data_IF_501599910805
#
_entry.id   IF_501599910805
#
_cell.length_a   1.000
_cell.length_b   1.000
_cell.length_c   1.000
_cell.angle_alpha   90.00
_cell.angle_beta   90.00
_cell.angle_gamma   90.00
#
_symmetry.space_group_name_H-M   'P 1'
#
loop_
_entity.id
_entity.type
_entity.pdbx_description
1 polymer ?
#
# COMPACT_ATOMS: atom_id res chain seq x y z
N UNK A 1 10.30 46.47 -13.20
CA UNK A 1 11.43 45.91 -12.67
C UNK A 1 12.83 45.68 -12.94
N UNK A 2 13.87 45.08 -12.99
CA UNK A 2 14.80 44.95 -13.82
C UNK A 2 15.51 43.70 -13.53
N UNK A 3 15.65 43.09 -14.74
CA UNK A 3 16.35 41.71 -15.33
C UNK A 3 17.64 42.02 -14.21
N UNK A 4 17.40 41.00 -13.14
CA UNK A 4 19.12 40.47 -12.90
C UNK A 4 20.05 39.50 -13.32
N UNK A 5 19.96 39.57 -14.74
CA UNK A 5 20.79 38.95 -15.63
C UNK A 5 21.49 39.89 -16.60
N UNK A 6 20.56 40.77 -17.24
CA UNK A 6 20.91 41.55 -17.98
C UNK A 6 20.66 43.17 -17.99
N UNK A 7 20.09 43.54 -16.63
CA UNK A 7 19.77 44.95 -15.94
C UNK A 7 18.67 45.86 -17.61
N UNK A 8 18.08 44.77 -17.99
CA UNK A 8 17.43 45.70 -18.62
C UNK A 8 15.79 45.79 -17.99
N UNK A 9 14.91 47.02 -18.39
CA UNK A 9 13.79 46.94 -17.44
C UNK A 9 12.85 45.94 -17.86
N UNK A 10 11.65 45.02 -16.67
CA UNK A 10 11.55 44.39 -17.50
C UNK A 10 9.31 45.02 -16.62
N UNK A 11 8.88 44.71 -17.58
CA UNK A 11 7.32 44.97 -17.18
C UNK A 11 6.34 43.94 -16.33
N UNK A 12 5.33 44.27 -16.00
CA UNK A 12 5.07 43.37 -14.61
C UNK A 12 4.58 42.31 -15.12
N UNK A 13 4.80 40.85 -14.91
CA UNK A 13 4.22 39.54 -15.22
C UNK A 13 4.82 38.96 -16.38
N UNK A 14 5.91 39.22 -17.11
CA UNK A 14 6.42 38.75 -18.34
C UNK A 14 7.35 37.60 -17.55
N UNK A 15 7.49 36.52 -17.93
CA UNK A 15 7.84 34.87 -17.98
C UNK A 15 9.46 35.20 -18.01
N UNK A 16 10.03 35.60 -19.19
CA UNK A 16 10.71 35.42 -20.13
C UNK A 16 11.23 37.04 -20.23
N UNK A 17 12.49 37.49 -19.65
CA UNK A 17 13.65 38.84 -20.32
C UNK A 17 12.97 38.76 -21.79
N UNK A 18 12.19 39.73 -22.55
CA UNK A 18 12.81 40.09 -23.71
C UNK A 18 13.77 40.47 -24.92
N UNK A 19 14.76 40.70 -23.83
CA UNK A 19 16.69 41.01 -24.21
C UNK A 19 17.00 39.82 -24.22
N UNK A 20 16.79 39.15 -23.03
CA UNK A 20 18.45 38.46 -23.03
C UNK A 20 17.76 36.50 -22.63
N UNK A 21 16.42 36.62 -23.19
CA UNK A 21 15.77 35.32 -22.62
C UNK A 21 15.89 34.56 -21.34
N UNK A 22 16.65 35.33 -20.02
CA UNK A 22 16.42 34.87 -18.81
C UNK A 22 15.16 34.38 -18.38
N UNK A 23 15.28 33.44 -17.60
CA UNK A 23 13.71 33.41 -16.59
C UNK A 23 13.80 34.91 -15.69
N UNK A 24 12.62 35.51 -15.61
CA UNK A 24 12.61 36.23 -14.50
C UNK A 24 11.99 35.99 -12.98
N UNK A 25 12.42 36.84 -12.04
CA UNK A 25 12.05 36.58 -10.65
C UNK A 25 9.85 35.92 -10.61
N UNK A 26 9.11 36.50 -11.90
CA UNK A 26 7.76 36.08 -12.23
C UNK A 26 7.89 34.85 -12.35
N UNK A 27 8.58 34.38 -13.31
CA UNK A 27 8.37 32.69 -13.63
C UNK A 27 8.85 31.52 -12.56
N UNK A 28 9.48 32.18 -11.60
CA UNK A 28 10.16 31.39 -10.76
C UNK A 28 9.02 31.52 -9.72
N UNK A 29 8.45 32.67 -9.34
CA UNK A 29 7.38 32.54 -8.19
C UNK A 29 5.59 31.41 -8.63
N UNK A 30 5.65 31.69 -10.07
CA UNK A 30 4.93 31.06 -10.84
C UNK A 30 5.34 29.31 -11.11
N UNK A 31 6.38 29.10 -10.80
CA UNK A 31 7.03 27.50 -10.67
C UNK A 31 7.02 26.77 -9.33
N UNK A 32 7.44 27.65 -8.43
CA UNK A 32 7.10 27.82 -7.11
C UNK A 32 5.42 27.31 -6.57
N UNK A 33 4.75 28.72 -7.10
CA UNK A 33 3.13 28.23 -6.76
C UNK A 33 2.83 27.17 -7.46
N UNK A 34 3.36 26.51 -8.67
CA UNK A 34 2.65 25.44 -9.22
C UNK A 34 3.14 23.84 -8.36
N UNK A 35 4.37 23.81 -7.96
CA UNK A 35 4.96 23.31 -7.28
C UNK A 35 4.05 22.84 -5.93
N UNK A 36 4.43 24.43 -5.32
CA UNK A 36 3.12 23.73 -3.94
C UNK A 36 1.89 23.26 -3.81
N UNK A 37 0.89 23.65 -5.24
CA UNK A 37 -0.20 23.25 -5.60
C UNK A 37 0.16 22.07 -5.60
N UNK A 38 0.69 21.86 -6.46
CA UNK A 38 1.34 20.02 -6.84
C UNK A 38 1.56 19.58 -5.50
N UNK A 39 1.93 19.67 -4.28
CA UNK A 39 2.42 18.80 -3.10
C UNK A 39 1.15 19.10 -2.34
N UNK A 40 0.58 20.37 -2.39
CA UNK A 40 -1.19 20.15 -1.41
C UNK A 40 -1.49 19.34 -2.17
N UNK A 41 -2.25 19.19 -3.20
CA UNK A 41 -3.28 18.33 -4.31
C UNK A 41 -2.16 16.88 -3.32
N UNK A 42 -1.06 16.27 -3.62
CA UNK A 42 -0.67 15.14 -3.14
C UNK A 42 -1.01 14.62 -1.50
N UNK A 43 -0.67 15.80 -0.96
CA UNK A 43 -0.75 15.88 0.71
C UNK A 43 -2.48 15.22 0.60
N UNK A 44 -3.39 16.34 0.08
CA UNK A 44 -4.48 15.66 0.31
C UNK A 44 -5.30 14.55 -0.59
N UNK A 45 -4.53 14.08 -1.43
CA UNK A 45 -4.51 12.62 -2.01
C UNK A 45 -4.28 11.85 -0.50
N UNK A 46 -3.03 12.10 -0.16
CA UNK A 46 -2.66 10.83 0.53
C UNK A 46 -3.51 11.04 1.91
N UNK A 47 -4.25 12.13 2.39
CA UNK A 47 -4.42 12.14 3.53
C UNK A 47 -6.41 12.01 3.22
N UNK A 48 -6.58 12.20 2.10
CA UNK A 48 -7.76 11.09 2.10
C UNK A 48 -7.79 9.71 1.61
N UNK A 49 -6.60 9.22 1.33
CA UNK A 49 -6.48 7.76 1.33
C UNK A 49 -6.07 7.14 2.68
N UNK A 50 -5.85 7.76 3.67
CA UNK A 50 -5.58 6.87 4.81
C UNK A 50 -6.71 7.17 5.74
N UNK A 51 -7.80 8.01 5.64
CA UNK A 51 -9.07 7.63 5.77
C UNK A 51 -9.78 7.03 5.39
N UNK A 52 -9.66 6.35 4.03
CA UNK A 52 -10.13 4.87 3.43
C UNK A 52 -9.68 3.81 4.33
N UNK A 53 -8.55 3.83 5.24
CA UNK A 53 -8.07 3.17 5.69
C UNK A 53 -9.54 2.76 7.71
N UNK A 54 -10.68 2.57 6.86
CA UNK A 54 -12.05 2.20 7.79
C UNK A 54 -11.89 1.00 9.18
N UNK A 55 -12.13 1.51 10.32
CA UNK A 55 -11.91 0.36 10.96
C UNK A 55 -13.04 -0.50 11.27
N UNK A 56 -12.57 -2.59 11.02
CA UNK A 56 -13.72 -2.90 10.46
C UNK A 56 -13.84 -3.98 12.07
N UNK A 57 -15.17 -4.52 12.57
CA UNK A 57 -15.25 -4.98 13.68
C UNK A 57 -14.49 -6.48 13.20
N UNK A 58 -13.80 -6.24 14.86
CA UNK A 58 -12.38 -7.65 14.92
C UNK A 58 -13.84 -9.03 15.27
N UNK A 59 -14.82 -8.88 15.46
CA UNK A 59 -15.65 -10.19 15.35
C UNK A 59 -16.16 -10.71 14.22
N UNK A 60 -16.61 -10.09 13.18
CA UNK A 60 -16.86 -9.89 11.54
C UNK A 60 -16.07 -10.49 10.81
N UNK A 61 -14.65 -10.30 11.18
CA UNK A 61 -13.43 -10.75 9.78
C UNK A 61 -13.41 -12.70 10.38
N UNK A 62 -13.47 -12.74 11.16
CA UNK A 62 -13.51 -14.21 11.58
C UNK A 62 -14.51 -15.12 10.92
N UNK A 63 -15.90 -14.52 10.95
CA UNK A 63 -16.99 -14.91 10.19
C UNK A 63 -17.03 -14.71 8.66
N UNK A 64 -16.27 -13.48 8.30
CA UNK A 64 -16.28 -13.51 7.28
C UNK A 64 -15.39 -14.51 6.22
N UNK A 65 -13.83 -15.03 6.77
CA UNK A 65 -13.17 -15.93 6.06
C UNK A 65 -13.29 -17.07 6.13
N UNK A 66 -14.29 -17.39 7.51
CA UNK A 66 -14.73 -18.79 6.92
C UNK A 66 -16.40 -18.41 6.42
N UNK A 67 -17.11 -18.23 5.64
CA UNK A 67 -17.68 -17.59 4.90
C UNK A 67 -17.61 -18.24 3.58
N UNK A 68 -16.50 -16.88 3.29
CA UNK A 68 -15.94 -17.10 2.05
C UNK A 68 -14.54 -18.01 1.66
N UNK A 69 -14.52 -18.85 2.60
CA UNK A 69 -13.82 -19.96 2.49
C UNK A 69 -12.26 -19.91 2.18
N UNK A 70 -11.77 -18.73 3.22
CA UNK A 70 -10.41 -17.88 3.33
C UNK A 70 -9.83 -17.11 1.89
N UNK A 71 -11.36 -17.03 0.55
CA UNK A 71 -10.55 -16.39 -0.75
C UNK A 71 -10.61 -14.69 -0.03
N UNK A 72 -11.23 -14.50 1.51
CA UNK A 72 -10.74 -13.12 2.11
C UNK A 72 -9.69 -12.68 2.29
N UNK A 73 -8.76 -13.53 2.51
CA UNK A 73 -7.41 -13.19 2.74
C UNK A 73 -6.62 -12.59 1.21
N UNK A 74 -6.40 -13.51 -0.33
CA UNK A 74 -6.20 -12.53 -1.18
C UNK A 74 -6.68 -11.12 -1.33
N UNK A 75 -8.57 -10.95 -1.38
CA UNK A 75 -8.83 -10.31 -2.00
C UNK A 75 -8.46 -8.42 -0.38
N UNK A 76 -8.40 -9.56 0.23
CA UNK A 76 -7.88 -8.04 1.57
C UNK A 76 -6.36 -7.13 1.22
N UNK A 77 -5.71 -8.06 0.94
CA UNK A 77 -4.46 -7.48 0.61
C UNK A 77 -4.32 -6.74 -1.27
N UNK A 78 -5.41 -6.51 -2.16
CA UNK A 78 -5.79 -5.67 -3.22
C UNK A 78 -6.33 -5.22 -2.70
N UNK A 79 -7.32 -4.74 -2.20
CA UNK A 79 -8.33 -3.90 -1.63
C UNK A 79 -7.59 -2.56 -0.88
N UNK A 80 -6.65 -3.01 -0.14
CA UNK A 80 -5.82 -2.42 0.86
C UNK A 80 -4.27 -1.80 0.22
N UNK A 81 -4.13 -2.54 -0.66
CA UNK A 81 -2.88 -1.96 -1.16
C UNK A 81 -2.67 -0.93 -1.52
N UNK A 82 -3.88 0.11 -2.57
CA UNK A 82 -3.60 1.60 -2.63
C UNK A 82 -3.40 1.95 -1.10
N UNK A 83 -4.48 1.61 0.25
CA UNK A 83 -4.01 2.73 1.46
C UNK A 83 -2.96 1.94 2.42
N UNK A 84 -2.28 1.23 2.04
CA UNK A 84 -1.01 0.94 2.54
C UNK A 84 0.51 1.76 1.95
N UNK A 85 0.05 1.53 0.49
CA UNK A 85 1.24 2.05 -0.45
C UNK A 85 0.55 3.76 0.35
N UNK A 86 -0.34 4.09 0.41
CA UNK A 86 0.03 5.70 0.59
C UNK A 86 1.20 6.07 1.91
N UNK A 87 0.88 4.74 3.14
CA UNK A 87 1.36 5.09 4.06
C UNK A 87 2.97 5.76 3.93
N UNK A 88 3.18 6.19 4.78
CA UNK A 88 5.19 6.84 4.37
C UNK A 88 5.42 5.65 5.09
N UNK A 89 6.00 4.63 4.13
CA UNK A 89 7.33 3.98 4.91
C UNK A 89 7.98 3.54 3.26
N UNK A 90 9.63 3.39 3.23
CA UNK A 90 10.18 3.09 1.81
C UNK A 90 9.74 1.80 1.30
N UNK A 91 9.28 0.73 2.01
CA UNK A 91 8.49 -0.29 1.08
C UNK A 91 7.30 -0.13 1.38
N UNK A 92 6.85 -0.76 -0.44
CA UNK A 92 5.13 -0.67 -0.74
C UNK A 92 5.08 -2.42 -1.15
N UNK A 93 3.71 -2.14 -1.55
CA UNK A 93 2.88 -3.53 -1.38
C UNK A 93 3.06 -3.60 -3.21
N UNK A 94 3.39 -4.81 -3.67
CA UNK A 94 3.90 -4.83 -5.34
C UNK A 94 2.25 -5.28 -5.70
N UNK A 95 1.66 -4.60 -6.38
CA UNK A 95 0.33 -5.03 -7.15
C UNK A 95 0.24 -6.19 -7.79
N UNK A 96 1.33 -6.45 -8.67
CA UNK A 96 1.69 -7.66 -9.29
C UNK A 96 1.76 -8.91 -8.21
N UNK A 97 2.78 -8.68 -6.93
CA UNK A 97 2.24 -9.88 -5.60
C UNK A 97 1.16 -10.21 -5.34
N UNK A 98 0.47 -9.25 -4.96
CA UNK A 98 -1.21 -9.45 -4.68
C UNK A 98 -2.11 -9.83 -5.91
N UNK A 99 -1.98 -9.87 -6.95
CA UNK A 99 -3.20 -10.21 -7.80
C UNK A 99 -2.13 -11.59 -8.64
N UNK A 100 -1.10 -11.76 -8.18
CA UNK A 100 -0.48 -13.26 -7.93
C UNK A 100 -1.01 -14.37 -7.13
N UNK A 101 -1.21 -13.59 -5.68
CA UNK A 101 -1.71 -14.53 -4.79
C UNK A 101 -3.19 -14.44 -4.86
N UNK A 102 -3.74 -13.49 -5.74
CA UNK A 102 -5.68 -13.76 -5.70
C UNK A 102 -5.49 -15.35 -6.91
N UNK A 103 -5.13 -15.23 -8.15
CA UNK A 103 -4.81 -16.07 -9.40
C UNK A 103 -4.25 -17.49 -8.51
N UNK A 104 -3.25 -17.48 -7.85
CA UNK A 104 -2.86 -18.88 -7.29
C UNK A 104 -3.78 -18.77 -6.07
N UNK A 105 -4.50 -18.51 -5.41
CA UNK A 105 -5.84 -18.79 -4.76
C UNK A 105 -6.78 -19.49 -5.23
N UNK A 106 -7.15 -18.63 -6.25
CA UNK A 106 -8.30 -18.82 -7.32
C UNK A 106 -8.11 -20.44 -7.95
N UNK A 107 -6.44 -20.80 -8.28
CA UNK A 107 -6.14 -21.93 -8.94
C UNK A 107 -6.04 -23.03 -7.85
N UNK A 108 -6.04 -22.46 -6.73
CA UNK A 108 -5.73 -23.93 -5.93
C UNK A 108 -7.15 -24.79 -5.29
N UNK A 109 -8.00 -23.13 -5.21
CA UNK A 109 -9.12 -23.30 -5.14
C UNK A 109 -10.03 -24.74 -6.07
N UNK A 110 -9.87 -24.09 -7.80
CA UNK A 110 -10.20 -24.77 -8.88
C UNK A 110 -9.85 -25.75 -9.59
N UNK A 111 -8.43 -25.96 -9.43
CA UNK A 111 -7.74 -27.10 -10.10
C UNK A 111 -7.84 -28.29 -9.33
N UNK A 112 -8.34 -28.56 -8.57
CA UNK A 112 -8.57 -30.42 -7.68
C UNK A 112 -9.56 -30.59 -8.44
N UNK A 113 -9.44 -31.57 -9.48
CA UNK A 113 -10.70 -32.54 -10.27
C UNK A 113 -10.77 -31.70 -11.96
N UNK A 114 -10.21 -30.53 -12.35
CA UNK A 114 -9.84 -29.76 -13.68
C UNK A 114 -9.05 -30.48 -14.44
N UNK A 115 -7.68 -31.44 -13.47
CA UNK A 115 -7.00 -31.57 -14.62
C UNK A 115 -7.21 -33.47 -15.20
N UNK A 116 -8.27 -33.91 -14.56
CA UNK A 116 -9.31 -34.94 -15.05
C UNK A 116 -9.89 -34.98 -16.12
N UNK A 117 -10.49 -33.73 -16.01
CA UNK A 117 -10.63 -33.17 -17.12
C UNK A 117 -10.13 -33.21 -18.99
N UNK A 118 -8.81 -32.87 -18.54
CA UNK A 118 -7.68 -32.28 -19.77
C UNK A 118 -6.87 -33.87 -19.91
N UNK A 119 -7.00 -34.53 -19.16
CA UNK A 119 -6.47 -35.66 -19.45
C UNK A 119 -5.08 -36.27 -18.63
N UNK A 120 -4.84 -35.32 -17.73
CA UNK A 120 -3.63 -35.28 -16.80
C UNK A 120 -3.77 -36.46 -15.56
N UNK A 121 -2.76 -36.94 -15.52
CA UNK A 121 -2.55 -38.15 -15.03
C UNK A 121 -2.93 -37.91 -13.00
N UNK A 122 -3.01 -38.39 -12.73
CA UNK A 122 -3.28 -38.16 -10.99
C UNK A 122 -2.37 -37.73 -10.21
N UNK A 123 -0.93 -38.38 -10.72
CA UNK A 123 0.34 -38.24 -9.74
C UNK A 123 1.10 -36.58 -10.31
N UNK A 124 0.69 -36.22 -11.80
CA UNK A 124 1.18 -34.72 -12.23
C UNK A 124 0.09 -33.96 -11.94
N UNK A 125 -0.70 -34.54 -11.61
CA UNK A 125 -2.04 -33.36 -11.50
C UNK A 125 -1.73 -32.98 -9.56
N UNK A 126 -1.68 -34.03 -8.36
CA UNK A 126 -1.17 -33.85 -7.13
C UNK A 126 -0.07 -32.87 -6.81
N UNK A 127 0.86 -33.15 -7.72
CA UNK A 127 2.03 -32.22 -7.78
C UNK A 127 2.23 -31.04 -8.52
N UNK A 128 1.21 -30.53 -9.40
CA UNK A 128 1.15 -29.40 -9.74
C UNK A 128 -0.11 -28.70 -8.51
N UNK A 129 -1.07 -29.34 -7.89
CA UNK A 129 -1.45 -29.40 -6.85
C UNK A 129 -1.08 -28.47 -5.96
N UNK A 130 -0.12 -29.26 -5.51
CA UNK A 130 0.77 -28.92 -3.70
C UNK A 130 1.83 -27.91 -4.27
N UNK A 131 2.16 -27.58 -5.31
CA UNK A 131 3.41 -26.34 -5.96
C UNK A 131 2.26 -25.51 -5.98
N UNK A 132 1.24 -24.96 -6.37
CA UNK A 132 0.64 -24.18 -6.37
C UNK A 132 -0.14 -23.83 -5.22
N UNK A 133 -0.05 -24.65 -4.22
CA UNK A 133 -0.66 -24.37 -2.88
C UNK A 133 0.29 -24.13 -2.51
N UNK A 134 1.47 -24.17 -2.56
CA UNK A 134 2.89 -24.14 -1.32
C UNK A 134 3.41 -22.98 -2.17
N UNK A 135 2.99 -22.31 -3.18
CA UNK A 135 3.36 -20.89 -3.71
C UNK A 135 2.57 -19.73 -3.10
N UNK A 136 1.05 -20.08 -3.19
CA UNK A 136 0.04 -19.86 -2.30
C UNK A 136 0.09 -19.30 -1.38
N UNK A 137 0.56 -20.33 -0.28
CA UNK A 137 1.11 -20.10 0.88
C UNK A 137 2.56 -19.58 1.64
N UNK A 138 3.51 -19.83 0.68
CA UNK A 138 4.80 -18.87 0.83
C UNK A 138 4.70 -17.51 0.54
N UNK A 139 3.91 -17.27 -0.94
CA UNK A 139 3.41 -15.93 -0.94
C UNK A 139 2.49 -15.01 0.10
N UNK A 140 1.45 -15.48 0.57
CA UNK A 140 1.07 -14.99 1.76
C UNK A 140 1.46 -14.77 2.89
N UNK A 141 2.53 -15.58 3.62
CA UNK A 141 3.47 -15.05 4.44
C UNK A 141 4.57 -13.94 3.82
N UNK A 142 4.95 -13.99 2.80
CA UNK A 142 5.35 -12.62 2.60
C UNK A 142 5.22 -11.55 2.17
N UNK A 143 3.61 -11.30 1.74
CA UNK A 143 2.99 -10.42 1.62
C UNK A 143 2.80 -10.09 3.31
N UNK A 144 2.34 -11.32 3.97
CA UNK A 144 1.89 -10.21 5.43
C UNK A 144 3.07 -10.17 6.40
N UNK A 145 4.56 -10.42 6.11
CA UNK A 145 5.63 -9.34 6.49
C UNK A 145 5.81 -8.33 6.00
N UNK A 146 5.24 -8.13 4.64
CA UNK A 146 5.38 -7.13 3.91
C UNK A 146 4.53 -5.70 4.51
N UNK A 147 3.38 -6.35 4.61
CA UNK A 147 2.59 -5.58 5.29
C UNK A 147 2.69 -5.25 7.14
N UNK A 148 3.54 -5.86 7.29
CA UNK A 148 3.82 -5.55 8.70
C UNK A 148 5.15 -4.75 8.96
N UNK A 149 6.10 -4.67 8.22
CA UNK A 149 7.17 -3.63 7.44
C UNK A 149 6.30 -2.26 7.16
N UNK A 150 5.42 -2.35 6.38
CA UNK A 150 4.53 -1.31 6.23
C UNK A 150 4.14 -0.13 7.05
N UNK A 151 3.53 -1.07 8.13
CA UNK A 151 3.12 -0.47 9.13
C UNK A 151 3.58 0.05 10.59
N UNK A 152 4.87 -0.74 10.45
CA UNK A 152 6.22 -0.46 11.53
C UNK A 152 7.24 0.63 10.87
N UNK A 153 7.06 0.82 9.79
CA UNK A 153 7.88 1.93 9.11
C UNK A 153 6.81 3.12 9.00
N UNK A 154 5.67 3.02 9.08
CA UNK A 154 4.96 4.38 9.21
C UNK A 154 4.84 4.95 10.88
N UNK A 155 4.35 3.97 11.55
CA UNK A 155 4.46 4.07 13.13
C UNK A 155 5.75 4.49 13.68
N UNK A 156 6.75 3.97 13.47
CA UNK A 156 8.51 4.56 14.01
C UNK A 156 8.48 5.81 13.25
N UNK A 157 7.58 6.89 12.83
CA UNK A 157 7.65 8.43 12.46
C UNK A 157 6.95 8.79 13.91
N UNK A 158 6.25 8.30 14.20
CA UNK A 158 5.20 9.31 15.41
C UNK A 158 5.95 8.26 17.16
N UNK A 159 6.68 7.24 16.83
CA UNK A 159 6.83 6.55 17.91
C UNK A 159 8.31 5.95 18.04
N UNK A 160 9.15 5.57 19.18
CA UNK A 160 10.34 5.19 19.47
C UNK A 160 10.04 4.00 18.49
N UNK A 161 11.18 3.44 17.79
CA UNK A 161 11.63 1.76 17.12
C UNK A 161 11.43 0.65 18.13
N UNK A 162 11.90 0.91 19.09
CA UNK A 162 11.52 -0.14 20.09
C UNK A 162 10.01 -0.04 20.57
N UNK A 163 9.49 0.84 20.82
CA UNK A 163 7.63 0.87 21.12
C UNK A 163 7.30 0.07 20.09
N UNK A 164 7.61 0.71 18.68
CA UNK A 164 7.14 0.05 17.75
C UNK A 164 6.45 -0.98 17.12
N UNK A 165 8.08 -1.97 17.48
CA UNK A 165 8.37 -3.25 17.61
C UNK A 165 7.79 -4.19 18.25
N UNK A 166 7.67 -3.63 19.24
CA UNK A 166 6.81 -4.23 20.90
C UNK A 166 5.28 -4.24 20.83
N UNK A 167 5.19 -3.22 19.83
CA UNK A 167 3.31 -2.77 19.99
C UNK A 167 2.51 -2.83 18.51
N UNK A 168 3.37 -2.97 17.54
CA UNK A 168 2.70 -2.80 16.02
C UNK A 168 3.25 -4.53 15.34
N UNK A 169 1.86 -5.48 15.36
CA UNK A 169 2.10 -6.66 14.75
C UNK A 169 3.42 -7.46 15.50
N UNK A 170 3.50 -7.57 16.95
CA UNK A 170 4.65 -8.03 17.39
C UNK A 170 5.19 -9.65 17.43
N UNK A 171 3.98 -10.58 16.95
CA UNK A 171 3.60 -12.07 17.13
C UNK A 171 4.00 -12.58 15.41
N UNK A 172 5.45 -12.88 15.01
CA UNK A 172 5.12 -13.83 14.10
C UNK A 172 4.43 -14.72 13.65
N UNK A 173 4.34 -15.71 14.61
CA UNK A 173 3.76 -16.86 15.04
C UNK A 173 2.04 -16.35 14.10
N UNK A 174 1.60 -15.54 14.63
CA UNK A 174 0.38 -14.82 14.22
C UNK A 174 -0.35 -14.64 13.15
N UNK A 175 1.20 -13.91 12.82
CA UNK A 175 1.86 -13.30 11.08
C UNK A 175 1.07 -14.43 10.32
N UNK A 176 2.23 -15.70 10.53
CA UNK A 176 1.84 -16.85 9.49
C UNK A 176 0.65 -17.27 9.55
N UNK A 177 -0.27 -17.46 11.11
CA UNK A 177 -1.43 -18.32 11.01
C UNK A 177 -2.46 -17.40 10.35
N UNK A 178 -2.82 -16.06 10.98
CA UNK A 178 -3.81 -15.76 10.44
C UNK A 178 -3.44 -14.25 9.72
N UNK A 179 -2.47 -13.90 9.38
CA UNK A 179 -2.31 -13.25 8.25
C UNK A 179 -3.06 -11.96 8.31
N UNK A 180 -4.04 -12.04 7.55
CA UNK A 180 -4.34 -10.29 6.75
C UNK A 180 -5.39 -10.20 8.30
N UNK A 181 -5.83 -11.21 8.70
CA UNK A 181 -7.25 -10.95 10.06
C UNK A 181 -6.27 -10.87 11.31
N UNK A 182 -5.12 -10.98 11.86
CA UNK A 182 -4.17 -9.94 12.52
C UNK A 182 -3.43 -9.00 12.33
N UNK A 183 -3.21 -8.98 10.90
CA UNK A 183 -2.93 -7.51 10.45
C UNK A 183 -4.08 -6.65 10.53
N UNK A 184 -5.18 -6.81 10.47
CA UNK A 184 -6.28 -5.86 10.43
C UNK A 184 -6.74 -5.77 12.05
N UNK A 185 -6.40 -6.28 12.77
CA UNK A 185 -6.54 -5.96 14.85
C UNK A 185 -5.47 -4.91 14.55
N UNK A 186 -4.03 -4.75 13.84
CA UNK A 186 -2.93 -4.27 14.31
C UNK A 186 -3.66 -2.94 13.78
N UNK A 187 -3.87 -3.05 12.38
CA UNK A 187 -4.64 -1.30 11.67
C UNK A 187 -5.78 -0.89 12.54
N UNK A 188 -6.48 -1.27 13.10
CA UNK A 188 -7.70 -1.11 14.13
C UNK A 188 -6.81 -0.60 14.85
N UNK A 189 -6.10 -0.95 15.86
CA UNK A 189 -5.33 -0.63 17.08
C UNK A 189 -4.27 0.53 16.80
N UNK A 190 -3.73 0.92 15.51
CA UNK A 190 -2.88 1.94 14.96
C UNK A 190 -4.36 3.62 14.55
N UNK A 191 -5.60 2.97 14.62
CA UNK A 191 -6.57 4.05 14.14
C UNK A 191 -6.79 4.18 15.54
N UNK A 192 -7.04 3.53 16.67
CA UNK A 192 -7.34 3.76 17.96
C UNK A 192 -6.02 4.44 18.71
N UNK A 193 -5.07 4.34 18.52
CA UNK A 193 -3.71 4.94 18.54
C UNK A 193 -3.40 6.66 18.25
N UNK A 194 -4.29 6.66 17.23
CA UNK A 194 -4.74 7.68 16.08
C UNK A 194 -3.62 8.34 15.07
N UNK A 195 -2.56 7.74 15.04
CA UNK A 195 -1.54 6.70 14.37
C UNK A 195 -1.64 6.82 12.89
N UNK A 196 -3.05 6.51 12.44
CA UNK A 196 -4.10 6.89 11.26
C UNK A 196 -5.10 8.09 10.73
N UNK A 197 -4.65 8.69 11.44
CA UNK A 197 -5.70 10.14 11.15
C UNK A 197 -5.27 10.82 9.64
N UNK A 198 -6.86 11.08 8.98
CA UNK A 198 -6.58 12.05 8.38
C UNK A 198 -6.59 13.38 9.26
N UNK A 199 -5.43 14.44 8.85
CA UNK A 199 -5.71 15.32 9.11
C UNK A 199 -6.87 15.81 8.82
N UNK A 200 -7.05 16.65 9.60
CA UNK A 200 -8.86 17.61 9.94
C UNK A 200 -8.77 18.75 8.92
#
# INVERSE_FOLDING_TARGET
MICQHCGAPLEAGIELCSFCGSPTPYDEMLLDEKIQRKQALQRKKKLAGLAAIKHVSDLSLPFLWIATMGIYSPVWYLTRARSLNRMNSPKKLPAFATIVQLVLYLGALSLPGAWEGIGVDAETASAYNHCVFGASFFLSIWLAFRVKDILQAHAAQYLDKAVVVHTIAPSAALLVVFGPLYLQTQINKMIFMELLKPAV
#
